data_IF_318268108760
#
_entry.id   IF_318268108760
#
_cell.length_a   1.000
_cell.length_b   1.000
_cell.length_c   1.000
_cell.angle_alpha   90.00
_cell.angle_beta   90.00
_cell.angle_gamma   90.00
#
_symmetry.space_group_name_H-M   'P 1'
#
loop_
_entity.id
_entity.type
_entity.pdbx_description
1 polymer ?
#
# COMPACT_ATOMS: atom_id res chain seq x y z
N UNK A 1 -1.01 7.93 -4.22
CA UNK A 1 0.55 6.98 -4.93
C UNK A 1 1.35 6.40 -3.41
N UNK A 2 1.40 7.69 -2.30
CA UNK A 2 2.04 7.31 -1.07
C UNK A 2 1.89 5.54 -1.05
N UNK A 3 0.79 4.75 -0.46
CA UNK A 3 0.44 3.77 0.51
C UNK A 3 0.91 2.75 -0.36
N UNK A 4 1.09 2.75 -1.85
CA UNK A 4 1.71 1.71 -2.14
C UNK A 4 3.15 1.60 -2.17
N UNK A 5 3.90 2.48 -2.55
CA UNK A 5 5.34 3.04 -2.65
C UNK A 5 6.13 2.25 -0.90
N UNK A 6 5.28 3.00 -0.25
CA UNK A 6 5.75 2.15 1.32
C UNK A 6 5.60 0.97 1.23
N UNK A 7 4.53 0.47 0.85
CA UNK A 7 4.84 -1.20 0.78
C UNK A 7 5.78 -1.92 0.40
N UNK A 8 6.36 -1.31 -1.30
CA UNK A 8 7.14 -1.90 -1.83
C UNK A 8 8.79 -1.07 -1.28
N UNK A 9 8.68 -0.28 -0.21
CA UNK A 9 9.99 -0.38 0.14
C UNK A 9 10.21 -0.70 1.54
N UNK A 10 9.12 -1.01 2.15
CA UNK A 10 9.64 -2.27 4.09
C UNK A 10 10.05 -3.74 3.38
N UNK A 11 9.53 -4.33 2.21
CA UNK A 11 9.66 -5.26 1.48
C UNK A 11 10.82 -5.30 1.09
N UNK A 12 11.50 -4.70 0.61
CA UNK A 12 12.67 -4.76 -0.12
C UNK A 12 13.66 -4.09 1.07
N UNK A 13 13.56 -3.38 1.76
CA UNK A 13 14.39 -3.13 3.12
C UNK A 13 14.46 -4.13 4.30
N UNK A 14 13.56 -5.18 4.19
CA UNK A 14 13.59 -6.40 5.10
C UNK A 14 13.97 -7.33 4.37
N UNK A 15 14.26 -7.77 3.42
CA UNK A 15 15.15 -8.74 2.22
C UNK A 15 16.33 -8.21 2.70
N UNK A 16 16.75 -6.86 2.38
CA UNK A 16 18.04 -6.61 1.63
C UNK A 16 18.74 -6.87 3.38
N UNK A 17 17.83 -7.24 4.49
CA UNK A 17 18.58 -7.12 5.76
C UNK A 17 18.79 -8.53 5.78
N UNK A 18 17.81 -9.42 5.39
CA UNK A 18 18.08 -10.77 5.32
C UNK A 18 19.33 -11.44 4.89
N UNK A 19 19.33 -10.90 3.13
CA UNK A 19 20.91 -10.96 2.83
C UNK A 19 21.93 -10.30 3.57
N UNK A 20 22.21 -9.52 4.04
CA UNK A 20 23.24 -8.75 4.91
C UNK A 20 23.88 -9.74 5.96
N UNK A 21 22.60 -10.23 6.66
CA UNK A 21 23.00 -11.49 7.50
C UNK A 21 23.49 -12.66 7.17
N UNK A 22 23.43 -12.96 6.00
CA UNK A 22 23.30 -14.25 5.76
C UNK A 22 25.12 -14.54 5.11
N UNK A 23 25.72 -13.52 5.33
CA UNK A 23 27.46 -13.34 4.99
C UNK A 23 28.50 -13.70 6.75
N UNK A 24 27.56 -13.75 7.84
CA UNK A 24 28.13 -14.23 8.98
C UNK A 24 27.58 -15.40 8.95
N UNK A 25 28.06 -16.52 9.35
CA UNK A 25 27.55 -17.90 8.58
C UNK A 25 26.45 -18.51 10.72
N UNK A 26 25.90 -17.72 11.16
CA UNK A 26 24.59 -17.52 12.60
C UNK A 26 23.69 -17.16 11.87
N UNK A 27 22.58 -18.27 11.34
CA UNK A 27 21.48 -17.67 10.88
C UNK A 27 20.46 -16.71 11.73
N UNK A 28 19.70 -15.88 10.81
CA UNK A 28 18.95 -15.07 11.48
C UNK A 28 18.53 -15.34 13.04
N UNK A 29 18.79 -14.05 13.82
CA UNK A 29 17.68 -13.75 14.93
C UNK A 29 16.73 -12.72 14.79
N UNK A 30 15.39 -12.84 15.02
CA UNK A 30 14.45 -12.33 14.66
C UNK A 30 13.31 -11.97 15.91
N UNK A 31 13.14 -11.06 16.63
CA UNK A 31 12.13 -10.69 17.03
C UNK A 31 10.94 -10.83 16.78
N UNK A 32 9.50 -11.44 17.28
CA UNK A 32 8.50 -10.91 16.16
C UNK A 32 7.22 -11.31 17.26
N UNK A 33 6.62 -10.28 16.95
CA UNK A 33 5.31 -9.65 17.71
C UNK A 33 4.27 -11.03 17.57
N UNK A 34 3.54 -11.15 18.38
CA UNK A 34 2.64 -12.15 18.59
C UNK A 34 0.87 -12.08 18.40
N UNK A 35 1.06 -10.70 19.21
CA UNK A 35 -0.10 -9.58 18.89
C UNK A 35 0.07 -8.91 20.62
N UNK A 36 -0.66 -8.04 20.81
CA UNK A 36 -0.51 -7.08 21.90
C UNK A 36 0.43 -7.13 22.43
N UNK A 37 1.55 -6.65 21.84
CA UNK A 37 3.11 -6.49 21.91
C UNK A 37 3.60 -7.31 22.97
N UNK A 38 3.13 -8.14 22.47
CA UNK A 38 3.93 -9.75 23.14
C UNK A 38 5.14 -10.11 22.26
N UNK A 39 6.11 -10.15 22.83
CA UNK A 39 7.78 -10.04 21.74
C UNK A 39 7.91 -11.52 22.02
N UNK A 40 8.48 -12.34 20.61
CA UNK A 40 9.06 -13.88 20.87
C UNK A 40 10.40 -13.53 19.96
N UNK A 41 11.33 -14.01 20.78
CA UNK A 41 13.07 -14.49 19.70
C UNK A 41 12.58 -15.70 18.91
N UNK A 42 13.05 -15.22 17.57
CA UNK A 42 13.41 -16.85 16.68
C UNK A 42 14.20 -16.61 16.11
N UNK A 43 14.54 -18.18 15.95
CA UNK A 43 15.78 -18.13 15.41
C UNK A 43 15.95 -18.81 14.26
N UNK A 44 16.03 -18.47 12.83
CA UNK A 44 15.92 -18.75 11.24
C UNK A 44 17.16 -19.21 10.94
N UNK A 45 17.07 -20.87 10.19
CA UNK A 45 18.59 -21.09 9.71
C UNK A 45 18.85 -20.77 8.61
N UNK A 46 17.63 -20.64 7.97
CA UNK A 46 18.05 -20.24 6.30
C UNK A 46 16.65 -19.46 5.84
N UNK A 47 17.40 -18.22 5.27
CA UNK A 47 16.40 -16.82 4.91
C UNK A 47 16.36 -16.82 3.19
N UNK A 48 17.22 -18.16 2.80
CA UNK A 48 17.14 -18.03 0.92
C UNK A 48 15.88 -17.90 0.49
N UNK A 49 14.75 -18.02 1.16
CA UNK A 49 13.65 -18.05 0.35
C UNK A 49 12.45 -17.57 1.74
N UNK A 50 11.63 -17.23 1.35
CA UNK A 50 9.78 -16.66 1.37
C UNK A 50 8.99 -17.44 1.19
N UNK A 51 7.85 -17.18 1.75
CA UNK A 51 6.52 -17.90 1.64
C UNK A 51 6.01 -16.15 1.13
N UNK A 52 5.37 -16.07 0.39
CA UNK A 52 4.70 -15.22 0.09
C UNK A 52 2.84 -15.44 -0.42
N UNK A 53 2.27 -14.53 0.41
CA UNK A 53 0.69 -14.96 -0.12
C UNK A 53 0.31 -14.20 -1.43
N UNK A 54 -0.65 -15.38 -2.14
CA UNK A 54 -0.57 -14.92 -3.43
C UNK A 54 -2.01 -14.65 -3.52
N UNK A 55 -2.85 -15.11 -2.76
CA UNK A 55 -4.76 -15.12 -2.67
C UNK A 55 -5.19 -16.11 -2.09
N UNK A 56 -6.87 -16.11 -1.81
CA UNK A 56 -7.17 -17.05 -1.27
C UNK A 56 -6.58 -18.53 -0.46
N UNK A 57 -5.94 -17.90 0.79
CA UNK A 57 -5.12 -18.62 1.52
C UNK A 57 -3.82 -19.57 1.04
N UNK A 58 -3.49 -19.47 -0.54
CA UNK A 58 -2.61 -20.17 -0.86
C UNK A 58 -1.17 -19.04 -0.57
N UNK A 59 -0.16 -19.99 -0.91
CA UNK A 59 1.21 -19.31 -0.39
C UNK A 59 1.97 -20.07 -1.33
N UNK A 60 3.03 -19.26 -1.89
CA UNK A 60 4.59 -19.66 -2.63
C UNK A 60 5.19 -19.06 -2.15
N UNK A 61 6.41 -20.34 -1.84
CA UNK A 61 8.01 -20.26 -1.83
C UNK A 61 8.30 -19.46 -3.06
N UNK A 62 9.38 -18.17 -2.78
CA UNK A 62 10.19 -17.75 -3.84
C UNK A 62 11.30 -17.59 -3.47
N UNK A 63 12.82 -16.93 -4.14
CA UNK A 63 13.39 -16.67 -4.39
C UNK A 63 13.03 -15.34 -3.77
N UNK A 64 14.12 -14.50 -3.06
CA UNK A 64 14.37 -13.11 -3.12
C UNK A 64 13.82 -12.21 -4.18
N UNK A 65 14.94 -12.71 -5.06
CA UNK A 65 14.54 -11.85 -6.62
C UNK A 65 13.62 -12.46 -7.29
N UNK A 66 12.87 -13.21 -7.09
CA UNK A 66 11.23 -13.50 -7.72
C UNK A 66 10.25 -12.55 -6.82
N UNK A 67 10.59 -12.27 -5.53
CA UNK A 67 9.06 -12.00 -4.81
C UNK A 67 9.80 -10.94 -5.14
N UNK A 68 10.98 -9.93 -4.90
CA UNK A 68 11.23 -8.69 -5.51
C UNK A 68 9.96 -8.22 -6.89
N UNK A 69 10.26 -8.84 -7.88
CA UNK A 69 9.29 -8.91 -9.07
C UNK A 69 8.26 -9.35 -8.93
N UNK A 70 7.68 -9.68 -7.92
CA UNK A 70 5.92 -10.10 -7.64
C UNK A 70 5.84 -9.06 -7.18
N UNK A 71 5.90 -7.96 -5.80
CA UNK A 71 5.83 -6.79 -5.45
C UNK A 71 5.82 -6.26 -6.23
N UNK A 72 6.82 -5.68 -7.32
CA UNK A 72 6.79 -4.92 -8.34
C UNK A 72 5.37 -4.91 -9.06
N UNK A 73 5.37 -5.61 -9.42
CA UNK A 73 4.07 -5.94 -10.65
C UNK A 73 2.63 -6.02 -10.08
N UNK A 74 3.06 -6.72 -8.88
CA UNK A 74 1.49 -6.11 -7.89
C UNK A 74 1.20 -4.76 -7.00
N UNK A 75 2.34 -3.69 -7.16
CA UNK A 75 2.43 -2.69 -7.14
C UNK A 75 2.61 -1.96 -8.26
N UNK A 76 2.43 -1.97 -9.06
CA UNK A 76 2.19 -1.48 -10.84
C UNK A 76 0.73 -1.73 -11.15
N UNK A 77 0.02 -2.73 -10.67
CA UNK A 77 -0.93 -3.24 -10.93
C UNK A 77 -2.34 -2.23 -10.24
N UNK A 78 -1.93 -2.63 -8.81
CA UNK A 78 -2.53 -1.71 -8.02
C UNK A 78 -2.21 -0.10 -7.70
N UNK A 79 -1.51 0.40 -8.41
CA UNK A 79 -0.92 2.34 -8.93
C UNK A 79 -1.78 1.84 -10.07
N UNK A 80 -2.07 1.39 -11.24
CA UNK A 80 -2.97 1.56 -12.38
C UNK A 80 -4.41 1.77 -11.79
N UNK A 81 -4.77 0.55 -10.83
CA UNK A 81 -5.99 0.95 -10.70
C UNK A 81 -6.67 1.61 -9.43
N UNK A 82 -5.60 2.45 -8.92
CA UNK A 82 -5.73 3.62 -8.26
C UNK A 82 -5.64 4.92 -9.18
N UNK A 83 -4.94 4.92 -10.10
CA UNK A 83 -5.27 6.32 -11.27
C UNK A 83 -6.64 6.08 -11.71
N UNK A 84 -7.31 5.07 -12.16
CA UNK A 84 -8.47 4.66 -12.97
C UNK A 84 -9.24 5.40 -11.89
N UNK A 85 -9.63 4.60 -10.71
CA UNK A 85 -10.33 5.09 -9.69
C UNK A 85 -10.19 6.55 -9.43
N UNK A 86 -9.33 7.03 -9.31
CA UNK A 86 -8.66 8.58 -8.83
C UNK A 86 -9.56 9.53 -9.93
N UNK A 87 -8.78 8.89 -11.22
CA UNK A 87 -10.24 9.84 -12.47
C UNK A 87 -11.26 9.64 -12.50
N UNK A 88 -11.71 8.29 -12.25
CA UNK A 88 -13.24 8.53 -12.05
C UNK A 88 -13.95 9.11 -11.13
N UNK A 89 -13.13 9.13 -9.78
CA UNK A 89 -13.70 9.95 -8.96
C UNK A 89 -13.93 11.43 -8.91
N UNK A 90 -12.84 12.04 -9.85
CA UNK A 90 -12.69 13.36 -10.03
C UNK A 90 -13.42 13.72 -11.18
N UNK A 91 -14.17 13.10 -12.11
CA UNK A 91 -15.48 13.14 -13.10
C UNK A 91 -16.81 13.16 -12.46
N UNK A 92 -16.91 12.09 -11.50
CA UNK A 92 -18.17 12.19 -10.85
C UNK A 92 -18.29 13.55 -10.12
N UNK A 93 -17.18 13.68 -9.27
CA UNK A 93 -17.38 14.91 -8.16
C UNK A 93 -17.43 16.14 -9.38
N UNK A 94 -16.84 16.33 -10.49
CA UNK A 94 -17.48 17.89 -11.28
C UNK A 94 -17.89 17.61 -11.87
N UNK A 95 -19.22 16.48 -12.42
CA UNK A 95 -20.82 16.38 -12.86
C UNK A 95 -21.41 16.89 -11.50
N UNK A 96 -21.46 16.27 -10.46
CA UNK A 96 -22.15 16.45 -9.37
C UNK A 96 -21.82 18.14 -9.10
N UNK A 97 -20.40 18.77 -8.89
CA UNK A 97 -20.19 20.11 -8.70
C UNK A 97 -21.46 20.75 -9.89
N UNK A 98 -20.85 20.96 -11.40
CA UNK A 98 -21.65 21.11 -13.05
C UNK A 98 -23.22 21.05 -12.57
N UNK A 99 -23.90 19.77 -12.72
CA UNK A 99 -25.46 20.29 -11.88
C UNK A 99 -25.79 21.19 -11.00
N UNK A 100 -24.81 21.14 -9.63
CA UNK A 100 -25.19 22.13 -8.34
C UNK A 100 -25.33 23.47 -9.10
N UNK A 101 -24.13 23.73 -9.64
CA UNK A 101 -24.02 25.38 -10.12
C UNK A 101 -25.01 25.79 -11.37
N UNK A 102 -25.56 24.37 -12.26
CA UNK A 102 -26.84 24.90 -12.82
C UNK A 102 -28.10 24.69 -12.28
N UNK A 103 -28.63 23.99 -11.70
CA UNK A 103 -29.59 24.47 -11.12
C UNK A 103 -29.93 25.64 -9.82
N UNK A 104 -28.60 25.93 -9.17
CA UNK A 104 -28.71 27.15 -8.40
C UNK A 104 -28.76 28.92 -9.36
N UNK A 105 -27.94 28.37 -10.86
CA UNK A 105 -28.37 29.59 -11.58
C UNK A 105 -29.50 29.36 -12.08
N UNK A 106 -30.55 28.41 -12.30
CA UNK A 106 -32.02 28.13 -12.24
C UNK A 106 -32.77 29.16 -11.13
N UNK A 107 -32.44 28.80 -10.42
CA UNK A 107 -33.49 29.46 -8.96
C UNK A 107 -33.00 30.24 -8.74
N UNK A 108 -31.99 30.84 -9.65
CA UNK A 108 -31.95 32.51 -8.58
C UNK A 108 -31.63 32.48 -6.75
N UNK A 109 -30.79 31.53 -6.79
CA UNK A 109 -30.12 31.55 -5.44
C UNK A 109 -29.23 32.47 -5.65
N UNK A 110 -29.16 33.93 -4.83
CA UNK A 110 -27.52 34.48 -4.97
C UNK A 110 -26.95 33.95 -3.74
N UNK A 111 -25.81 34.43 -4.00
CA UNK A 111 -24.32 34.11 -3.07
C UNK A 111 -24.49 33.58 -1.57
N UNK A 112 -24.31 32.38 -1.38
CA UNK A 112 -24.34 32.01 -0.28
C UNK A 112 -22.70 31.46 -0.07
N UNK A 113 -21.55 32.11 0.55
CA UNK A 113 -20.45 31.67 0.25
C UNK A 113 -19.61 30.42 0.65
N UNK A 114 -18.97 29.94 -0.34
CA UNK A 114 -18.87 28.65 -0.07
C UNK A 114 -18.30 28.29 1.63
N UNK A 115 -18.85 27.56 2.48
CA UNK A 115 -18.12 27.26 3.78
C UNK A 115 -16.85 26.29 3.71
N UNK A 116 -15.67 26.92 3.39
CA UNK A 116 -15.11 26.28 3.13
C UNK A 116 -14.13 25.60 4.66
N UNK A 117 -14.74 23.62 4.19
CA UNK A 117 -14.57 23.01 5.54
C UNK A 117 -13.14 22.89 5.15
N UNK A 118 -12.16 23.50 6.02
CA UNK A 118 -11.02 23.81 6.67
C UNK A 118 -11.26 22.24 7.12
N UNK A 119 -10.78 21.53 5.98
CA UNK A 119 -10.01 19.72 6.59
C UNK A 119 -9.08 19.87 8.20
N UNK A 120 -9.99 19.84 9.39
CA UNK A 120 -9.12 19.96 10.47
C UNK A 120 -7.86 19.11 10.73
N UNK A 121 -6.70 19.19 10.29
CA UNK A 121 -5.47 18.87 10.64
C UNK A 121 -5.26 18.90 12.23
#
# INVERSE_FOLDING_TARGET
>A
IAPTYIGYLWANTMMNRCDQTESETKGLKTEIDLGCNFYVQAHVEDSSKIFVAVGYGFFVELTHSEALKFIEKKTNQLTAHTEVLTKDSAKIKANIRMVLEGLRELQSLTDVPEKRTREAL
#
